data_IF_827135856777
#
_entry.id   IF_827135856777
#
_cell.length_a   1.000
_cell.length_b   1.000
_cell.length_c   1.000
_cell.angle_alpha   90.00
_cell.angle_beta   90.00
_cell.angle_gamma   90.00
#
_symmetry.space_group_name_H-M   'P 1'
#
loop_
_entity.id
_entity.type
_entity.pdbx_description
1 polymer ?
#
# COMPACT_ATOMS: atom_id res chain seq x y z
N UNK A 1 -8.71 -28.26 14.04
CA UNK A 1 -8.10 -28.00 12.87
C UNK A 1 -8.96 -28.42 11.69
N UNK A 2 -9.91 -28.92 11.46
CA UNK A 2 -10.73 -28.91 10.73
C UNK A 2 -12.11 -27.55 10.04
N UNK A 3 -12.07 -27.02 11.21
CA UNK A 3 -12.68 -25.58 11.02
C UNK A 3 -12.06 -24.16 10.06
N UNK A 4 -11.29 -24.35 10.77
CA UNK A 4 -10.11 -23.65 9.93
C UNK A 4 -10.13 -23.64 8.79
N UNK A 5 -10.19 -24.90 8.08
CA UNK A 5 -9.64 -25.13 6.77
C UNK A 5 -10.93 -25.30 5.61
N UNK A 6 -12.12 -25.06 6.73
CA UNK A 6 -13.50 -25.51 6.23
C UNK A 6 -13.73 -23.62 5.73
N UNK A 7 -13.27 -22.84 7.24
CA UNK A 7 -13.67 -21.40 6.92
C UNK A 7 -12.50 -20.76 5.33
N UNK A 8 -11.51 -21.31 5.65
CA UNK A 8 -10.62 -20.75 5.11
C UNK A 8 -11.08 -21.38 3.13
N UNK A 9 -11.75 -22.40 3.47
CA UNK A 9 -11.79 -22.96 1.53
C UNK A 9 -13.01 -21.99 1.38
N UNK A 10 -13.98 -21.92 2.00
CA UNK A 10 -15.18 -21.10 1.86
C UNK A 10 -14.55 -19.76 1.38
N UNK A 11 -14.21 -19.56 2.17
CA UNK A 11 -13.81 -17.19 2.22
C UNK A 11 -13.29 -17.44 0.65
N UNK A 12 -11.85 -18.56 0.51
CA UNK A 12 -11.10 -18.94 -0.69
C UNK A 12 -12.60 -18.88 -1.85
N UNK A 13 -13.68 -19.35 -1.27
CA UNK A 13 -14.75 -19.75 -2.40
C UNK A 13 -15.49 -18.39 -3.28
N UNK A 14 -15.71 -17.55 -1.78
CA UNK A 14 -16.25 -16.69 -2.26
C UNK A 14 -15.55 -15.31 -2.61
N UNK A 15 -14.22 -15.27 -2.28
CA UNK A 15 -13.31 -14.25 -3.39
C UNK A 15 -13.25 -14.50 -4.46
N UNK A 16 -13.32 -15.76 -5.14
CA UNK A 16 -13.27 -16.33 -6.23
C UNK A 16 -14.39 -15.74 -7.39
N UNK A 17 -15.76 -15.96 -6.35
CA UNK A 17 -17.12 -15.45 -6.54
C UNK A 17 -17.05 -14.11 -6.55
N UNK A 18 -16.49 -13.35 -5.95
CA UNK A 18 -16.38 -11.92 -6.18
C UNK A 18 -15.61 -11.49 -6.82
N UNK A 19 -14.50 -11.94 -7.60
CA UNK A 19 -13.35 -11.89 -8.59
C UNK A 19 -14.00 -11.84 -9.78
N UNK A 20 -14.60 -13.38 -10.18
CA UNK A 20 -15.38 -13.16 -11.38
C UNK A 20 -17.32 -12.26 -10.98
N UNK A 21 -17.73 -11.89 -10.42
CA UNK A 21 -18.85 -11.60 -10.20
C UNK A 21 -18.68 -9.87 -10.55
N UNK A 22 -17.76 -8.91 -9.46
CA UNK A 22 -17.50 -7.67 -9.62
C UNK A 22 -16.28 -7.11 -10.24
N UNK A 23 -16.04 -7.86 -12.14
CA UNK A 23 -15.28 -7.35 -12.41
C UNK A 23 -15.84 -6.24 -13.05
N UNK A 24 -14.93 -4.70 -13.03
CA UNK A 24 -15.25 -3.62 -12.91
C UNK A 24 -16.13 -3.09 -14.39
N UNK A 25 -17.13 -2.68 -14.97
CA UNK A 25 -17.94 -2.41 -15.97
C UNK A 25 -16.42 -0.81 -16.69
N UNK A 26 -16.67 -1.15 -17.59
CA UNK A 26 -16.17 -0.08 -18.88
C UNK A 26 -16.85 1.65 -18.50
N UNK A 27 -18.32 1.29 -18.32
CA UNK A 27 -18.78 2.76 -17.78
C UNK A 27 -19.80 2.64 -17.18
N UNK A 28 -19.02 2.32 -15.48
CA UNK A 28 -19.94 2.17 -14.13
C UNK A 28 -20.66 3.25 -13.91
N UNK A 29 -22.14 3.20 -13.78
CA UNK A 29 -22.77 3.94 -12.76
C UNK A 29 -21.70 4.90 -11.73
N UNK A 30 -21.78 6.13 -11.59
CA UNK A 30 -20.91 6.96 -10.33
C UNK A 30 -21.46 6.33 -8.78
N UNK A 31 -20.48 5.70 -8.21
CA UNK A 31 -21.01 5.55 -6.60
C UNK A 31 -20.91 6.72 -5.72
N UNK A 32 -22.38 7.04 -5.32
CA UNK A 32 -22.47 8.12 -4.24
C UNK A 32 -21.59 7.81 -2.88
N UNK A 33 -20.44 8.79 -2.72
CA UNK A 33 -20.06 8.37 -1.25
C UNK A 33 -21.10 8.97 0.07
N UNK A 34 -21.36 8.00 0.34
CA UNK A 34 -21.72 7.99 1.71
C UNK A 34 -21.49 8.04 3.47
N UNK A 35 -22.35 8.63 4.15
CA UNK A 35 -21.46 8.58 5.62
C UNK A 35 -21.17 7.15 6.23
N UNK A 36 -21.77 6.36 5.43
CA UNK A 36 -21.59 4.76 5.88
C UNK A 36 -20.46 4.79 5.67
N UNK A 37 -19.65 4.76 4.31
CA UNK A 37 -18.62 4.19 3.99
C UNK A 37 -17.27 5.45 4.19
N UNK A 38 -17.35 6.41 5.36
CA UNK A 38 -16.85 7.33 6.20
C UNK A 38 -16.69 6.22 8.00
N UNK A 39 -18.02 6.23 8.20
CA UNK A 39 -17.81 5.44 9.32
C UNK A 39 -17.32 4.19 9.03
N UNK A 40 -17.39 2.87 8.57
CA UNK A 40 -16.65 1.82 7.45
C UNK A 40 -15.39 2.14 7.66
N UNK A 41 -14.79 3.04 7.07
CA UNK A 41 -13.40 3.03 6.50
C UNK A 41 -12.92 3.30 8.16
N UNK A 42 -13.13 4.39 9.60
CA UNK A 42 -12.78 4.29 10.65
C UNK A 42 -12.72 3.31 11.55
N UNK A 43 -14.32 2.65 11.44
CA UNK A 43 -14.09 1.56 12.49
C UNK A 43 -13.26 0.72 11.88
N UNK A 44 -13.15 -0.25 10.90
CA UNK A 44 -12.15 -0.71 10.49
C UNK A 44 -10.48 -0.09 10.45
N UNK A 45 -10.33 1.08 10.46
CA UNK A 45 -8.94 1.73 10.49
C UNK A 45 -8.64 1.60 12.60
N UNK A 46 -10.00 1.76 13.31
CA UNK A 46 -9.66 1.56 14.51
C UNK A 46 -9.39 0.13 15.16
N UNK A 47 -10.46 -0.74 14.84
CA UNK A 47 -9.71 -2.25 14.82
C UNK A 47 -8.35 -2.37 14.42
N UNK A 48 -8.20 -2.10 13.66
CA UNK A 48 -6.93 -2.17 12.65
C UNK A 48 -5.67 -1.76 13.34
N UNK A 49 -5.62 -0.84 14.44
CA UNK A 49 -5.03 0.04 15.52
C UNK A 49 -5.27 -0.94 16.78
N UNK A 50 -6.25 -1.23 17.40
CA UNK A 50 -6.71 -2.15 18.18
C UNK A 50 -5.81 -3.24 18.16
N UNK A 51 -6.12 -4.38 17.02
CA UNK A 51 -5.44 -5.60 16.34
C UNK A 51 -3.97 -5.77 16.12
N UNK A 52 -3.23 -4.17 15.93
CA UNK A 52 -1.72 -3.71 16.05
C UNK A 52 -0.98 -3.87 16.98
N UNK A 53 -1.77 -3.35 18.26
CA UNK A 53 -1.51 -3.37 20.12
C UNK A 53 -1.57 -4.61 19.93
N UNK A 54 -2.07 -5.29 19.91
CA UNK A 54 -2.63 -6.85 20.53
C UNK A 54 -1.33 -7.65 20.31
N UNK A 55 -1.06 -7.66 19.07
CA UNK A 55 0.14 -8.39 18.11
C UNK A 55 0.93 -8.40 18.78
N UNK A 56 1.85 -7.15 19.52
CA UNK A 56 3.09 -6.91 19.44
C UNK A 56 3.39 -7.68 20.35
N UNK A 57 3.58 -8.77 21.24
CA UNK A 57 4.24 -9.81 21.59
C UNK A 57 4.97 -10.70 20.68
N UNK A 58 4.02 -10.82 19.51
CA UNK A 58 4.63 -11.69 18.64
C UNK A 58 5.35 -10.65 17.32
N UNK A 59 5.31 -9.66 17.78
CA UNK A 59 6.40 -8.72 16.92
C UNK A 59 7.51 -8.67 17.37
N UNK A 60 8.08 -8.65 18.49
CA UNK A 60 9.37 -8.36 19.42
C UNK A 60 10.04 -9.43 19.23
N UNK A 61 10.13 -10.63 18.82
CA UNK A 61 10.65 -11.46 18.77
C UNK A 61 11.43 -11.63 17.50
N UNK A 62 10.35 -11.57 16.27
CA UNK A 62 11.37 -11.22 15.06
C UNK A 62 11.83 -10.00 15.10
N UNK A 63 11.70 -9.20 15.89
CA UNK A 63 12.46 -8.23 15.53
C UNK A 63 13.97 -8.24 16.35
N UNK A 64 13.86 -8.97 17.51
CA UNK A 64 15.17 -9.16 17.80
C UNK A 64 16.11 -10.14 17.38
N UNK A 65 15.17 -10.94 16.68
CA UNK A 65 16.65 -11.51 15.94
C UNK A 65 16.58 -11.61 14.87
N UNK A 66 15.88 -10.33 14.03
CA UNK A 66 16.35 -9.12 13.08
C UNK A 66 17.55 -8.29 13.66
N UNK A 67 17.62 -8.04 14.79
CA UNK A 67 18.51 -7.02 15.45
C UNK A 67 19.82 -8.07 15.89
N UNK A 68 19.61 -8.93 16.23
CA UNK A 68 20.44 -9.88 16.44
C UNK A 68 21.35 -10.30 15.43
N UNK A 69 20.75 -10.64 13.99
CA UNK A 69 21.23 -11.05 12.78
C UNK A 69 22.13 -9.51 12.24
N UNK A 70 21.43 -8.45 12.53
CA UNK A 70 22.39 -7.18 11.73
C UNK A 70 23.85 -6.97 12.83
N UNK A 71 23.80 -7.18 13.96
CA UNK A 71 24.71 -7.04 15.16
C UNK A 71 25.68 -7.81 15.08
N UNK A 72 25.15 -9.10 14.45
CA UNK A 72 26.26 -10.34 14.60
C UNK A 72 27.00 -10.56 13.28
N UNK A 73 25.84 -10.55 12.08
CA UNK A 73 26.11 -10.95 10.81
C UNK A 73 26.75 -9.93 9.30
N UNK A 74 26.63 -8.45 10.52
CA UNK A 74 26.68 -7.26 9.59
C UNK A 74 26.24 -7.45 7.90
N UNK A 75 25.16 -7.91 7.80
CA UNK A 75 24.11 -8.29 6.94
C UNK A 75 23.34 -6.97 7.36
N UNK A 76 23.85 -6.06 5.99
CA UNK A 76 23.31 -4.89 5.14
C UNK A 76 21.32 -5.52 4.65
N UNK A 77 20.75 -5.02 4.92
CA UNK A 77 19.45 -5.04 4.21
C UNK A 77 19.57 -4.20 2.94
N UNK A 78 20.14 -5.41 2.04
CA UNK A 78 19.72 -4.65 0.75
C UNK A 78 18.25 -4.19 0.11
N UNK A 79 17.69 -3.38 -0.11
CA UNK A 79 16.82 -3.52 -0.64
C UNK A 79 16.81 -4.35 -2.20
N UNK A 80 17.10 -5.28 -2.16
CA UNK A 80 17.46 -5.66 -3.44
C UNK A 80 16.80 -6.61 -4.07
N UNK A 81 16.46 -6.47 -5.17
CA UNK A 81 15.71 -6.91 -6.04
C UNK A 81 14.32 -8.24 -5.76
N UNK A 82 12.72 -7.74 -6.63
CA UNK A 82 12.18 -8.55 -5.93
C UNK A 82 12.10 -9.79 -6.62
N UNK A 83 12.67 -10.69 -5.78
CA UNK A 83 11.99 -12.36 -6.09
C UNK A 83 11.09 -13.06 -5.56
N UNK A 84 10.33 -13.43 -6.45
CA UNK A 84 9.06 -14.15 -6.17
C UNK A 84 9.20 -15.14 -4.95
N UNK A 85 10.57 -15.70 -4.98
CA UNK A 85 10.61 -16.99 -3.70
C UNK A 85 10.90 -16.33 -3.06
N UNK A 86 11.37 -15.34 -2.61
CA UNK A 86 11.87 -14.77 -1.37
C UNK A 86 10.84 -14.15 -0.71
N UNK A 87 9.85 -14.11 -1.61
CA UNK A 87 8.37 -13.61 -0.73
C UNK A 87 7.58 -14.48 0.05
N UNK A 88 7.34 -15.85 -1.36
CA UNK A 88 7.07 -16.78 -0.94
C UNK A 88 7.45 -17.53 0.64
N UNK A 89 9.11 -17.65 0.63
CA UNK A 89 9.63 -17.84 1.42
C UNK A 89 9.13 -17.05 3.13
N UNK A 90 9.17 -15.82 2.84
CA UNK A 90 8.77 -15.43 4.03
C UNK A 90 6.85 -15.18 4.02
N UNK A 91 6.39 -15.56 3.09
CA UNK A 91 5.31 -16.01 3.79
C UNK A 91 5.08 -17.18 4.14
N UNK A 92 5.44 -18.39 3.72
CA UNK A 92 5.80 -19.81 4.42
C UNK A 92 6.52 -19.00 6.18
N UNK A 93 7.41 -18.06 6.18
CA UNK A 93 8.04 -18.13 7.54
C UNK A 93 6.81 -17.18 8.79
N UNK A 94 6.12 -16.43 7.76
CA UNK A 94 5.28 -15.83 9.02
C UNK A 94 3.76 -16.79 9.08
N UNK A 95 3.54 -17.52 8.63
CA UNK A 95 2.95 -19.06 9.19
C UNK A 95 3.42 -19.74 9.63
N UNK A 96 4.58 -20.10 9.64
CA UNK A 96 5.49 -21.04 10.47
C UNK A 96 5.53 -20.40 12.06
N UNK A 97 6.16 -19.12 11.82
CA UNK A 97 5.80 -18.35 13.12
C UNK A 97 4.54 -17.94 14.29
N UNK A 98 3.31 -18.09 13.34
CA UNK A 98 2.17 -17.81 14.20
C UNK A 98 1.95 -19.48 14.57
N UNK A 99 2.34 -20.58 13.18
CA UNK A 99 1.74 -21.89 14.28
C UNK A 99 2.64 -22.37 15.15
N UNK A 100 4.14 -22.02 14.99
CA UNK A 100 4.85 -22.14 16.44
C UNK A 100 4.21 -21.38 17.36
N UNK A 101 3.81 -19.88 17.26
CA UNK A 101 3.14 -19.58 18.75
C UNK A 101 2.06 -19.79 19.39
N UNK A 102 1.20 -20.68 18.48
CA UNK A 102 -0.04 -21.35 19.09
C UNK A 102 0.74 -23.03 19.56
N UNK A 103 1.57 -23.30 19.01
CA UNK A 103 1.98 -24.45 19.93
C UNK A 103 3.07 -24.42 21.19
N UNK A 104 3.46 -23.43 20.72
CA UNK A 104 4.49 -22.44 22.26
C UNK A 104 3.24 -21.97 23.24
N UNK A 105 2.29 -21.55 23.02
CA UNK A 105 1.51 -21.41 23.86
C UNK A 105 0.33 -22.16 24.73
N UNK A 106 0.03 -23.23 24.06
CA UNK A 106 -0.63 -24.72 24.53
C UNK A 106 0.80 -25.33 25.64
N UNK A 107 1.88 -25.28 25.16
CA UNK A 107 2.85 -25.76 25.65
C UNK A 107 3.63 -25.16 27.20
N UNK A 108 3.57 -24.17 27.23
CA UNK A 108 3.88 -23.21 28.17
C UNK A 108 2.84 -23.57 29.22
N UNK A 109 3.72 -24.05 30.55
CA UNK A 109 3.18 -24.91 31.54
C UNK A 109 2.06 -24.25 32.54
N UNK A 110 2.71 -23.55 33.94
CA UNK A 110 1.98 -22.65 34.55
C UNK A 110 2.36 -21.55 34.47
N UNK A 111 1.47 -20.75 33.56
CA UNK A 111 1.24 -19.52 33.21
C UNK A 111 -0.67 -19.07 33.64
N UNK A 112 -0.41 -18.11 34.43
CA UNK A 112 -1.65 -17.48 34.56
C UNK A 112 -2.64 -17.39 33.47
N UNK A 113 -3.88 -18.02 34.01
CA UNK A 113 -5.09 -17.97 32.72
C UNK A 113 -4.79 -16.83 32.25
N UNK A 114 -4.74 -15.74 33.03
CA UNK A 114 -5.34 -13.95 32.18
C UNK A 114 -3.69 -14.20 31.23
N UNK A 115 -2.58 -14.52 31.51
CA UNK A 115 -1.43 -14.38 30.59
C UNK A 115 -2.10 -15.21 29.20
N UNK A 116 -1.99 -16.51 29.61
CA UNK A 116 -2.10 -17.13 28.38
C UNK A 116 -3.58 -16.88 27.53
N UNK A 117 -4.85 -15.93 28.29
CA UNK A 117 -5.93 -15.28 27.52
C UNK A 117 -5.05 -14.22 26.29
N UNK A 118 -4.61 -13.14 27.29
CA UNK A 118 -3.52 -12.44 26.43
C UNK A 118 -3.01 -12.87 25.30
N UNK A 119 -2.22 -13.49 25.90
CA UNK A 119 -1.20 -14.46 24.32
C UNK A 119 -2.25 -15.21 23.75
N UNK A 120 -3.43 -15.89 23.37
CA UNK A 120 -4.32 -16.31 22.64
C UNK A 120 -4.72 -15.34 21.48
N UNK A 121 -5.64 -13.95 22.36
CA UNK A 121 -5.55 -12.94 21.60
C UNK A 121 -4.94 -12.55 20.39
N UNK A 122 -3.45 -12.24 20.84
CA UNK A 122 -2.46 -12.02 20.34
C UNK A 122 -2.06 -12.72 18.94
N UNK A 123 -1.97 -14.12 19.78
CA UNK A 123 -2.23 -15.04 18.56
C UNK A 123 -3.42 -14.96 17.06
N UNK A 124 -4.71 -14.62 17.42
CA UNK A 124 -5.99 -14.16 17.19
C UNK A 124 -5.95 -12.89 16.22
N UNK A 125 -4.88 -12.01 16.76
CA UNK A 125 -5.03 -10.49 15.99
C UNK A 125 -3.79 -10.58 14.40
N UNK A 126 -2.74 -11.70 15.11
CA UNK A 126 -1.95 -12.13 13.90
C UNK A 126 -2.10 -12.98 13.30
N UNK A 127 -3.17 -14.22 13.51
CA UNK A 127 -3.87 -14.85 12.64
C UNK A 127 -4.93 -14.22 11.23
N UNK A 128 -5.73 -13.13 12.06
CA UNK A 128 -6.29 -11.73 11.51
C UNK A 128 -5.57 -11.47 10.54
N UNK A 129 -4.28 -10.35 10.64
CA UNK A 129 -3.46 -10.25 10.08
C UNK A 129 -2.92 -11.05 8.99
N UNK A 130 -2.32 -12.07 9.22
CA UNK A 130 -1.94 -12.90 8.30
C UNK A 130 -2.69 -13.39 7.11
N UNK A 131 -4.12 -13.75 7.70
CA UNK A 131 -5.40 -13.79 6.08
C UNK A 131 -5.53 -12.46 5.81
N UNK A 132 -5.46 -11.29 6.13
CA UNK A 132 -6.03 -10.02 5.22
C UNK A 132 -5.44 -9.69 5.06
N UNK A 133 -3.80 -10.21 5.27
CA UNK A 133 -2.66 -9.53 4.08
C UNK A 133 -1.85 -10.24 3.48
N UNK A 134 -1.89 -11.67 3.77
CA UNK A 134 -0.85 -12.52 2.84
C UNK A 134 -1.89 -13.55 2.25
N UNK A 135 -2.95 -13.53 3.23
CA UNK A 135 -4.17 -14.75 2.36
C UNK A 135 -4.99 -13.71 0.77
N UNK A 136 -4.85 -12.64 1.44
CA UNK A 136 -5.13 -11.56 0.13
C UNK A 136 -4.00 -11.84 -1.37
N UNK A 137 -2.55 -11.34 -0.68
CA UNK A 137 -1.56 -11.65 -1.69
C UNK A 137 -1.46 -13.25 -2.50
N UNK A 138 -2.01 -13.91 -1.81
CA UNK A 138 -1.67 -15.62 -2.50
C UNK A 138 -2.64 -15.23 -3.47
N UNK A 139 -4.27 -15.29 -3.06
CA UNK A 139 -5.44 -15.35 -3.79
C UNK A 139 -5.54 -14.17 -5.51
N UNK A 140 -4.68 -13.07 -4.96
CA UNK A 140 -4.49 -12.26 -6.23
C UNK A 140 -3.33 -12.99 -7.02
N UNK A 141 -2.24 -12.90 -6.32
CA UNK A 141 -1.02 -14.14 -7.30
C UNK A 141 -1.93 -15.24 -8.10
N UNK A 142 -2.87 -15.69 -7.07
CA UNK A 142 -3.09 -17.37 -7.52
C UNK A 142 -4.41 -17.00 -9.21
N UNK A 143 -5.06 -15.95 -9.20
CA UNK A 143 -5.91 -15.10 -9.89
C UNK A 143 -4.94 -14.96 -11.05
N UNK A 144 -3.92 -14.06 -10.76
CA UNK A 144 -3.01 -13.29 -11.91
C UNK A 144 -2.49 -14.81 -12.91
N UNK A 145 -2.64 -15.55 -12.18
CA UNK A 145 -2.57 -17.07 -13.09
C UNK A 145 -2.84 -17.49 -14.27
N UNK A 146 -4.29 -17.28 -14.00
CA UNK A 146 -5.11 -17.83 -14.35
C UNK A 146 -4.81 -17.31 -15.90
N UNK A 147 -5.06 -18.12 -17.63
CA UNK A 147 -5.11 -18.11 -18.77
C UNK A 147 -6.61 -17.18 -19.17
N UNK A 148 -6.56 -15.85 -18.37
CA UNK A 148 -7.49 -15.38 -18.37
C UNK A 148 -8.11 -14.94 -20.02
N UNK A 149 -7.21 -14.05 -20.98
CA UNK A 149 -7.54 -13.84 -21.92
C UNK A 149 -8.06 -15.13 -23.09
N UNK A 150 -7.19 -16.53 -22.73
CA UNK A 150 -7.98 -17.76 -23.48
C UNK A 150 -9.44 -18.27 -22.61
N UNK A 151 -9.89 -17.95 -21.65
CA UNK A 151 -10.82 -17.78 -20.91
C UNK A 151 -11.99 -17.43 -21.65
N UNK A 152 -11.55 -15.77 -21.51
CA UNK A 152 -12.54 -14.89 -21.60
C UNK A 152 -12.83 -15.23 -23.38
N UNK A 153 -11.80 -15.09 -24.47
CA UNK A 153 -11.91 -15.49 -25.72
C UNK A 153 -13.07 -16.97 -26.29
N UNK A 154 -12.81 -17.94 -25.34
CA UNK A 154 -13.84 -19.29 -25.06
C UNK A 154 -15.02 -18.88 -24.46
N UNK A 155 -15.64 -18.53 -23.61
CA UNK A 155 -16.72 -18.13 -23.64
C UNK A 155 -17.72 -16.91 -23.98
N UNK A 156 -16.80 -15.79 -24.40
CA UNK A 156 -17.19 -14.79 -25.65
C UNK A 156 -17.72 -15.48 -26.79
N UNK A 157 -17.44 -17.24 -27.23
CA UNK A 157 -18.25 -17.51 -28.48
C UNK A 157 -19.96 -18.23 -28.22
N UNK A 158 -20.43 -17.58 -27.02
CA UNK A 158 -22.15 -18.37 -26.68
C UNK A 158 -22.58 -17.16 -26.94
N UNK A 159 -23.63 -16.97 -27.38
CA UNK A 159 -24.74 -15.74 -27.50
C UNK A 159 -25.44 -15.35 -26.09
N UNK A 160 -25.32 -15.89 -25.06
CA UNK A 160 -26.06 -15.36 -24.33
C UNK A 160 -26.19 -15.81 -22.60
N UNK A 161 -24.60 -14.69 -22.61
CA UNK A 161 -24.41 -14.59 -21.07
C UNK A 161 -24.74 -13.78 -19.91
N UNK A 162 -24.94 -14.44 -18.77
CA UNK A 162 -25.14 -13.07 -17.37
C UNK A 162 -24.35 -12.00 -17.75
N UNK A 163 -24.13 -11.17 -17.33
CA UNK A 163 -23.53 -9.48 -17.10
C UNK A 163 -22.58 -10.03 -16.44
N UNK A 164 -22.38 -10.37 -15.31
CA UNK A 164 -21.03 -10.95 -14.76
C UNK A 164 -19.91 -11.76 -16.03
N UNK A 165 -20.29 -12.45 -16.87
CA UNK A 165 -19.24 -13.69 -17.80
C UNK A 165 -19.40 -12.29 -18.58
N UNK A 166 -20.01 -11.31 -19.34
CA UNK A 166 -20.27 -10.62 -20.10
C UNK A 166 -19.01 -9.50 -19.66
N UNK A 167 -19.24 -8.92 -18.70
CA UNK A 167 -17.99 -8.09 -17.68
C UNK A 167 -16.64 -8.68 -18.12
N UNK A 168 -16.85 -9.63 -17.35
CA UNK A 168 -15.20 -10.32 -17.29
C UNK A 168 -14.68 -10.92 -18.72
N UNK A 169 -15.69 -11.05 -19.64
CA UNK A 169 -14.69 -10.82 -21.35
C UNK A 169 -14.77 -10.12 -21.59
N UNK A 170 -15.58 -8.74 -21.76
CA UNK A 170 -14.63 -7.37 -21.81
C UNK A 170 -13.56 -6.78 -21.27
N UNK A 171 -13.41 -7.31 -19.93
CA UNK A 171 -12.33 -6.74 -19.57
C UNK A 171 -10.71 -7.95 -19.71
N UNK A 172 -10.74 -9.57 -19.70
CA UNK A 172 -9.67 -10.06 -19.70
C UNK A 172 -9.50 -10.38 -21.39
N UNK A 173 -10.38 -9.62 -22.43
CA UNK A 173 -10.31 -10.07 -23.53
C UNK A 173 -8.61 -8.93 -24.09
N UNK A 174 -8.87 -7.83 -24.02
CA UNK A 174 -8.06 -6.50 -23.73
C UNK A 174 -6.85 -7.06 -24.01
N UNK A 175 -5.67 -6.63 -24.38
CA UNK A 175 -4.73 -6.28 -23.95
C UNK A 175 -4.06 -5.52 -22.25
N UNK A 176 -2.69 -5.45 -21.75
CA UNK A 176 -2.85 -4.62 -20.82
C UNK A 176 -2.43 -3.48 -20.62
N UNK A 177 -2.12 -2.52 -21.72
CA UNK A 177 -2.29 -1.17 -21.94
C UNK A 177 -3.82 -1.15 -21.65
N UNK A 178 -4.56 -1.43 -22.56
CA UNK A 178 -6.07 -1.38 -22.63
C UNK A 178 -6.90 -1.56 -21.61
N UNK A 179 -6.43 -3.06 -20.84
CA UNK A 179 -6.77 -3.03 -19.33
C UNK A 179 -6.71 -1.86 -17.99
N UNK A 180 -5.38 -1.36 -18.34
CA UNK A 180 -5.25 0.10 -17.68
C UNK A 180 -6.26 0.89 -18.02
N UNK A 181 -6.45 1.20 -19.19
CA UNK A 181 -6.86 2.31 -19.60
C UNK A 181 -8.68 2.57 -19.28
N UNK A 182 -9.18 1.12 -19.27
CA UNK A 182 -10.15 -0.02 -18.80
C UNK A 182 -10.33 0.55 -16.95
N UNK A 183 -9.15 0.55 -16.35
CA UNK A 183 -9.42 0.92 -15.06
C UNK A 183 -9.53 2.13 -14.44
N UNK A 184 -8.85 2.97 -15.49
CA UNK A 184 -8.92 4.51 -14.55
C UNK A 184 -10.18 5.08 -15.02
N UNK A 185 -10.47 4.47 -16.51
CA UNK A 185 -12.18 4.96 -16.85
C UNK A 185 -12.99 4.69 -15.74
N UNK A 186 -13.23 3.48 -15.66
CA UNK A 186 -14.15 3.22 -14.23
C UNK A 186 -13.98 3.86 -12.82
N UNK A 187 -12.69 3.76 -12.89
CA UNK A 187 -12.56 4.43 -11.29
C UNK A 187 -12.77 5.77 -11.72
N UNK A 188 -12.44 6.51 -12.44
CA UNK A 188 -12.76 8.50 -12.61
C UNK A 188 -14.31 8.16 -12.75
N UNK A 189 -15.34 7.23 -13.50
CA UNK A 189 -16.65 7.27 -13.28
C UNK A 189 -17.12 7.00 -11.74
N UNK A 190 -16.38 6.12 -11.13
CA UNK A 190 -16.70 5.72 -9.88
C UNK A 190 -17.16 6.77 -9.12
N UNK A 191 -15.90 7.59 -9.02
CA UNK A 191 -15.61 9.14 -8.16
C UNK A 191 -16.51 10.07 -8.76
N UNK A 192 -16.71 10.20 -9.56
CA UNK A 192 -17.67 11.51 -10.24
C UNK A 192 -18.75 12.09 -9.95
N UNK A 193 -19.09 11.85 -8.85
CA UNK A 193 -19.89 12.53 -7.81
C UNK A 193 -19.21 12.28 -6.49
N UNK A 194 -18.12 12.24 -6.22
CA UNK A 194 -17.26 11.90 -4.64
C UNK A 194 -16.32 13.22 -5.02
N UNK A 195 -16.41 14.71 -4.59
CA UNK A 195 -15.58 15.71 -5.29
C UNK A 195 -14.18 15.91 -4.40
N UNK A 196 -14.07 15.20 -3.28
CA UNK A 196 -12.59 14.79 -2.28
C UNK A 196 -11.96 13.55 -3.46
N UNK A 197 -12.31 12.15 -3.69
CA UNK A 197 -12.11 11.48 -4.28
C UNK A 197 -11.97 11.72 -5.68
N UNK A 198 -12.45 12.67 -6.90
CA UNK A 198 -12.17 12.80 -7.61
C UNK A 198 -10.94 13.88 -7.63
N UNK A 199 -11.06 14.63 -6.51
CA UNK A 199 -9.71 15.75 -6.37
C UNK A 199 -8.63 14.49 -6.34
N UNK A 200 -8.55 13.90 -5.26
CA UNK A 200 -7.13 13.20 -5.17
C UNK A 200 -7.00 12.17 -6.44
N UNK A 201 -7.73 11.60 -6.92
CA UNK A 201 -7.65 10.86 -8.35
C UNK A 201 -6.94 11.64 -9.61
N UNK A 202 -7.26 13.00 -9.33
CA UNK A 202 -6.76 13.84 -10.63
C UNK A 202 -5.15 14.23 -10.73
N UNK A 203 -4.83 13.29 -9.46
CA UNK A 203 -3.12 13.34 -9.25
C UNK A 203 -2.72 11.72 -10.17
N UNK A 204 -3.68 11.55 -10.52
CA UNK A 204 -3.46 9.87 -11.21
C UNK A 204 -3.46 10.50 -12.77
N UNK A 205 -1.81 10.52 -13.37
CA UNK A 205 -2.49 10.64 -14.77
C UNK A 205 -2.18 9.18 -15.47
N UNK A 206 -1.78 8.21 -15.07
CA UNK A 206 -1.41 6.94 -15.65
C UNK A 206 -1.00 5.66 -14.93
N UNK A 207 -1.31 4.65 -15.45
CA UNK A 207 -0.62 3.49 -14.78
C UNK A 207 0.16 3.43 -15.45
N UNK A 208 1.79 3.07 -14.96
CA UNK A 208 2.36 2.42 -15.95
C UNK A 208 3.30 1.06 -15.80
N UNK A 209 3.09 0.54 -17.36
CA UNK A 209 3.84 -0.98 -17.21
C UNK A 209 5.63 -0.90 -16.97
N UNK A 210 5.84 -1.46 -15.59
CA UNK A 210 7.43 -1.51 -15.63
C UNK A 210 7.64 -3.15 -15.55
N UNK A 211 9.21 -3.39 -16.35
CA UNK A 211 9.63 -4.41 -16.50
C UNK A 211 9.51 -5.34 -14.96
N UNK A 212 8.84 -6.69 -15.31
CA UNK A 212 8.90 -7.97 -13.98
C UNK A 212 10.10 -8.11 -12.92
N UNK A 213 11.01 -7.89 -13.70
CA UNK A 213 12.40 -7.74 -12.55
C UNK A 213 12.41 -6.89 -11.73
N UNK A 214 11.47 -5.75 -11.89
CA UNK A 214 11.86 -4.50 -10.85
C UNK A 214 11.22 -4.19 -9.86
N UNK A 215 11.94 -4.63 -8.73
CA UNK A 215 11.13 -4.08 -7.66
C UNK A 215 10.31 -3.14 -6.86
N UNK A 216 8.93 -3.27 -7.50
CA UNK A 216 8.03 -2.24 -6.84
C UNK A 216 7.58 -2.26 -5.22
N UNK A 217 9.01 -2.17 -4.56
CA UNK A 217 8.68 -1.42 -3.33
C UNK A 217 9.00 0.01 -3.63
N UNK A 218 9.05 0.90 -1.81
CA UNK A 218 9.05 1.99 -1.61
C UNK A 218 9.78 3.30 -2.82
N UNK A 219 9.27 4.17 -3.08
CA UNK A 219 9.47 5.36 -4.14
C UNK A 219 9.02 4.55 -5.65
N UNK A 220 9.89 3.67 -6.25
CA UNK A 220 10.22 3.50 -7.38
C UNK A 220 8.49 2.98 -8.02
N UNK A 221 7.86 2.64 -7.25
CA UNK A 221 6.51 2.81 -7.33
C UNK A 221 5.75 3.49 -8.36
N UNK A 222 6.25 4.96 -8.59
CA UNK A 222 5.05 5.86 -9.27
C UNK A 222 6.42 6.97 -9.51
N UNK A 223 6.32 8.15 -10.51
CA UNK A 223 6.52 9.49 -10.99
C UNK A 223 5.80 10.56 -10.30
N UNK A 224 5.99 11.07 -8.63
CA UNK A 224 5.29 12.48 -8.16
C UNK A 224 4.55 12.91 -9.27
N UNK A 225 5.67 13.68 -10.09
CA UNK A 225 6.24 14.70 -10.79
C UNK A 225 4.74 14.34 -11.64
N UNK A 226 5.29 13.43 -12.27
CA UNK A 226 4.17 13.26 -13.77
C UNK A 226 2.88 12.46 -13.69
N UNK A 227 2.77 11.82 -12.25
CA UNK A 227 1.23 11.09 -11.24
C UNK A 227 1.39 10.01 -12.11
N UNK A 228 2.33 9.42 -12.27
CA UNK A 228 2.31 8.35 -12.70
C UNK A 228 2.81 7.14 -11.60
N UNK A 229 1.92 6.01 -11.81
CA UNK A 229 1.79 4.81 -10.83
C UNK A 229 2.61 3.48 -11.67
N UNK A 230 3.56 3.08 -11.23
CA UNK A 230 4.61 1.54 -11.80
C UNK A 230 3.65 0.73 -11.32
N UNK A 231 3.12 -0.65 -12.00
CA UNK A 231 2.85 -1.91 -12.13
C UNK A 231 3.89 -3.09 -12.89
N UNK A 232 3.25 -4.19 -12.70
CA UNK A 232 3.71 -5.05 -13.10
C UNK A 232 2.76 -5.57 -14.61
N UNK A 233 3.17 -5.94 -15.55
CA UNK A 233 2.16 -6.65 -16.68
C UNK A 233 1.28 -7.51 -16.02
N UNK A 234 1.85 -8.79 -15.10
CA UNK A 234 1.17 -9.48 -14.14
C UNK A 234 -0.10 -8.82 -13.51
N UNK A 235 0.06 -7.82 -13.19
CA UNK A 235 -1.16 -7.06 -11.90
C UNK A 235 -2.24 -6.64 -13.04
N UNK A 236 -2.20 -6.58 -14.01
CA UNK A 236 -3.35 -6.30 -15.18
C UNK A 236 -4.45 -7.40 -14.99
N UNK A 237 -4.10 -8.67 -14.73
CA UNK A 237 -5.28 -9.69 -14.80
C UNK A 237 -5.66 -9.51 -13.37
N UNK A 238 -5.39 -8.99 -11.96
CA UNK A 238 -6.44 -8.42 -10.76
C UNK A 238 -6.56 -7.01 -10.98
N UNK A 239 -8.30 -6.70 -11.75
CA UNK A 239 -8.85 -5.40 -11.82
C UNK A 239 -8.87 -4.44 -10.21
N UNK A 240 -9.09 -5.29 -8.48
CA UNK A 240 -8.93 -5.05 -7.77
C UNK A 240 -7.56 -4.43 -6.99
N UNK A 241 -6.82 -5.44 -7.61
CA UNK A 241 -5.42 -4.83 -7.66
C UNK A 241 -5.22 -3.42 -8.12
N UNK A 242 -5.36 -3.41 -9.32
CA UNK A 242 -5.21 -2.16 -9.97
C UNK A 242 -5.97 -0.93 -9.57
N UNK A 243 -7.24 -0.94 -9.17
CA UNK A 243 -7.62 0.11 -8.26
C UNK A 243 -7.35 0.36 -7.08
N UNK A 244 -6.97 -0.51 -6.16
CA UNK A 244 -6.15 -0.63 -4.78
C UNK A 244 -5.12 0.05 -4.85
N UNK A 245 -4.20 -0.46 -6.08
CA UNK A 245 -2.83 0.11 -6.33
C UNK A 245 -3.17 2.05 -6.91
N UNK A 246 -3.90 2.31 -7.52
CA UNK A 246 -4.12 3.48 -7.95
C UNK A 246 -4.44 4.44 -7.11
N UNK A 247 -5.60 4.06 -6.06
CA UNK A 247 -6.15 4.81 -4.73
C UNK A 247 -5.01 4.90 -3.71
N UNK A 248 -4.17 3.93 -3.85
CA UNK A 248 -3.00 3.96 -2.53
C UNK A 248 -1.94 4.98 -3.42
N UNK A 249 -1.54 4.54 -4.32
CA UNK A 249 -0.49 5.23 -4.58
C UNK A 249 -0.61 6.36 -5.45
N UNK A 250 -1.57 6.69 -5.38
CA UNK A 250 -1.44 8.10 -6.04
C UNK A 250 -1.07 9.21 -5.47
N UNK A 251 -0.48 10.25 -6.21
CA UNK A 251 0.64 11.24 -5.81
C UNK A 251 -0.16 12.03 -4.63
N UNK A 252 -1.03 12.79 -4.52
CA UNK A 252 -2.12 13.66 -3.48
C UNK A 252 -1.30 13.20 -1.89
N UNK A 253 -0.50 11.88 -1.84
CA UNK A 253 -0.04 12.01 -0.23
C UNK A 253 1.49 12.66 -0.46
N UNK A 254 1.42 13.59 -1.29
CA UNK A 254 3.06 14.75 -1.69
C UNK A 254 2.66 16.18 -1.64
N UNK A 255 1.18 15.83 -1.42
CA UNK A 255 0.93 17.81 -1.22
C UNK A 255 0.36 18.25 -0.22
N UNK A 256 0.98 19.48 0.25
CA UNK A 256 0.82 19.93 1.44
C UNK A 256 -0.69 20.68 1.60
N UNK A 257 -1.53 20.88 0.78
CA UNK A 257 -2.81 20.48 1.30
C UNK A 257 -3.39 19.78 2.14
N UNK A 258 -3.03 18.25 1.77
CA UNK A 258 -3.66 17.14 2.24
C UNK A 258 -2.87 16.54 3.70
N UNK A 259 -1.35 17.00 3.45
CA UNK A 259 -1.15 16.58 5.03
C UNK A 259 -0.75 17.21 5.96
N UNK A 260 -0.48 17.74 7.15
CA UNK A 260 -0.28 18.71 8.29
C UNK A 260 1.22 18.95 8.35
N UNK A 261 2.15 17.19 8.15
CA UNK A 261 3.65 17.13 8.25
C UNK A 261 3.86 16.76 6.82
N UNK A 262 3.78 17.59 5.75
CA UNK A 262 4.33 16.60 4.49
C UNK A 262 5.64 16.02 4.73
N UNK A 263 6.03 14.79 4.11
CA UNK A 263 6.97 14.15 4.29
C UNK A 263 7.18 12.79 5.57
N UNK A 264 6.07 12.90 6.48
CA UNK A 264 6.25 11.82 6.99
C UNK A 264 5.33 11.00 6.71
N UNK A 265 5.90 9.45 6.41
CA UNK A 265 5.26 8.40 5.62
C UNK A 265 3.99 7.77 6.72
N UNK A 266 4.83 7.56 8.29
CA UNK A 266 4.25 6.43 9.27
C UNK A 266 3.17 7.35 9.64
N UNK A 267 3.39 8.29 10.50
CA UNK A 267 2.31 8.70 11.72
C UNK A 267 1.57 9.84 10.60
N UNK A 268 1.25 9.73 8.84
CA UNK A 268 0.26 10.31 8.23
C UNK A 268 0.06 9.83 6.92
N UNK A 269 0.75 9.93 6.50
CA UNK A 269 0.58 9.68 4.70
C UNK A 269 0.34 8.37 4.31
N UNK A 270 0.32 6.79 5.42
CA UNK A 270 0.45 5.79 5.15
C UNK A 270 -0.56 5.69 5.92
N UNK A 271 -1.24 6.45 7.00
CA UNK A 271 -3.06 6.47 7.77
C UNK A 271 -3.65 7.01 6.78
N UNK A 272 -3.97 8.23 6.07
CA UNK A 272 -4.59 8.67 5.56
C UNK A 272 -4.93 7.87 3.99
N UNK A 273 -3.38 7.42 3.52
CA UNK A 273 -3.79 6.42 2.09
C UNK A 273 -4.63 4.96 2.66
N UNK A 274 -4.25 4.37 3.96
CA UNK A 274 -5.42 3.67 4.04
C UNK A 274 -6.63 3.88 4.60
N UNK A 275 -7.01 4.66 5.20
CA UNK A 275 -8.61 5.53 5.57
C UNK A 275 -8.99 5.94 3.80
N UNK A 276 -8.02 6.39 3.18
CA UNK A 276 -8.95 6.43 1.48
C UNK A 276 -8.97 5.33 1.08
N UNK A 277 -8.02 4.07 1.02
CA UNK A 277 -8.77 3.41 0.47
C UNK A 277 -9.71 2.60 0.75
N UNK A 278 -9.56 2.51 2.66
CA UNK A 278 -10.86 2.06 3.09
C UNK A 278 -12.14 2.60 3.19
N UNK A 279 -12.21 4.11 2.46
CA UNK A 279 -13.63 4.58 2.26
C UNK A 279 -13.95 4.48 1.17
N UNK A 280 -13.36 3.54 0.14
CA UNK A 280 -13.75 3.59 -1.67
C UNK A 280 -13.58 2.06 -1.13
N UNK A 281 -13.98 1.39 -0.07
CA UNK A 281 -13.73 -0.38 -0.43
C UNK A 281 -14.40 -0.89 -1.12
N UNK A 282 -15.77 -0.18 -1.86
CA UNK A 282 -17.01 -0.37 -2.76
C UNK A 282 -16.10 -0.39 -4.14
N UNK A 283 -14.92 0.22 -4.71
CA UNK A 283 -14.41 0.00 -5.73
C UNK A 283 -13.34 -1.22 -5.85
N UNK A 284 -12.84 -1.08 -4.41
CA UNK A 284 -11.87 -2.50 -5.05
C UNK A 284 -12.01 -3.75 -3.08
N UNK A 285 -12.57 -3.95 -2.93
CA UNK A 285 -13.23 -4.79 -1.76
C UNK A 285 -11.84 -5.78 -1.07
N UNK A 286 -11.56 -6.53 -1.60
CA UNK A 286 -10.63 -7.19 -1.91
C UNK A 286 -9.08 -6.88 -1.40
N UNK A 287 -9.09 -5.18 -1.86
CA UNK A 287 -7.88 -4.85 -1.97
C UNK A 287 -8.15 -4.25 -0.48
N UNK A 288 -8.65 -3.41 0.01
CA UNK A 288 -9.54 -3.02 1.32
C UNK A 288 -8.99 -3.90 2.53
N UNK A 289 -9.77 -5.42 2.10
CA UNK A 289 -9.31 -6.55 2.89
C UNK A 289 -7.55 -6.54 3.43
N UNK A 290 -6.85 -6.34 2.06
CA UNK A 290 -5.54 -6.54 2.26
C UNK A 290 -4.45 -5.20 2.95
N UNK A 291 -5.71 -3.76 2.71
CA UNK A 291 -5.29 -2.56 3.03
C UNK A 291 -5.20 -2.68 4.57
N UNK A 292 -6.32 -3.41 5.10
CA UNK A 292 -6.40 -3.69 6.48
C UNK A 292 -5.30 -4.25 7.32
N UNK A 293 -5.58 -5.46 6.48
CA UNK A 293 -4.43 -6.34 7.02
C UNK A 293 -2.71 -5.61 7.23
N UNK A 294 -2.30 -4.70 5.85
CA UNK A 294 -1.58 -4.38 6.04
C UNK A 294 -1.52 -3.39 7.18
N UNK A 295 -2.36 -2.28 7.27
CA UNK A 295 -2.81 -1.37 8.57
C UNK A 295 -2.44 -2.10 9.81
N UNK A 296 -2.91 -3.33 10.38
CA UNK A 296 -3.02 -4.06 11.29
C UNK A 296 -1.16 -4.25 11.77
N UNK A 297 -0.63 -4.34 10.65
CA UNK A 297 0.65 -4.10 10.91
C UNK A 297 1.72 -2.71 11.03
N UNK A 298 0.97 -1.80 10.36
CA UNK A 298 1.78 -0.68 9.87
C UNK A 298 1.24 -0.07 11.61
N UNK A 299 0.19 -0.28 12.10
CA UNK A 299 -0.50 1.00 12.95
C UNK A 299 0.50 1.18 14.02
N UNK A 300 1.24 0.46 14.76
CA UNK A 300 1.75 0.10 15.80
C UNK A 300 3.05 1.15 16.14
N UNK A 301 3.42 1.60 14.65
CA UNK A 301 4.86 2.15 14.24
C UNK A 301 3.89 4.08 14.24
N UNK A 302 2.71 4.43 13.70
CA UNK A 302 2.33 5.59 14.26
C UNK A 302 2.16 5.88 15.33
N UNK A 303 1.44 4.64 16.71
CA UNK A 303 1.50 4.96 18.10
C UNK A 303 2.88 5.08 18.19
N UNK A 304 4.14 4.46 17.97
CA UNK A 304 5.66 4.87 18.42
C UNK A 304 5.66 6.14 18.42
N UNK A 305 5.86 6.45 16.91
CA UNK A 305 5.84 7.94 16.77
C UNK A 305 5.41 8.92 17.88
N UNK A 306 4.23 8.64 17.86
CA UNK A 306 3.06 9.56 18.50
C UNK A 306 3.64 9.86 20.37
N UNK A 307 4.08 9.05 20.84
CA UNK A 307 4.54 8.51 21.89
C UNK A 307 5.61 9.27 21.68
N UNK A 308 7.14 9.10 21.32
CA UNK A 308 8.26 9.67 21.29
C UNK A 308 7.98 11.22 21.10
N UNK A 309 7.10 11.91 19.91
CA UNK A 309 6.79 13.13 19.52
C UNK A 309 6.39 13.90 21.03
N UNK A 310 5.75 12.78 22.26
CA UNK A 310 5.09 14.07 23.56
C UNK A 310 6.42 13.84 24.28
N UNK A 311 7.16 13.12 24.39
CA UNK A 311 8.80 12.95 24.45
C UNK A 311 9.58 14.46 23.71
N UNK A 312 9.19 14.72 23.07
CA UNK A 312 9.86 16.16 22.20
C UNK A 312 11.05 15.31 21.19
N UNK A 313 11.12 13.80 20.91
CA UNK A 313 11.70 12.83 20.36
C UNK A 313 11.07 12.92 19.02
N UNK A 314 11.48 13.78 17.71
CA UNK A 314 10.63 13.37 16.44
C UNK A 314 12.28 12.69 15.88
N UNK A 315 11.84 11.56 15.72
CA UNK A 315 12.84 10.53 15.23
C UNK A 315 12.29 9.54 13.80
N UNK A 316 10.91 10.13 13.48
CA UNK A 316 10.32 10.11 12.49
C UNK A 316 11.61 10.49 11.22
N UNK A 317 12.04 9.56 10.29
CA UNK A 317 12.58 10.08 9.23
C UNK A 317 11.51 10.36 7.97
N UNK A 318 11.94 11.45 7.47
CA UNK A 318 11.57 12.25 5.87
C UNK A 318 11.50 10.96 4.72
N UNK A 319 10.28 10.79 4.10
CA UNK A 319 10.37 10.79 2.71
C UNK A 319 11.31 11.14 2.27
N UNK A 320 11.75 10.23 1.04
CA UNK A 320 13.28 10.61 0.50
C UNK A 320 12.63 11.21 -0.89
N UNK A 321 13.01 12.07 -1.90
CA UNK A 321 12.83 12.95 -2.89
C UNK A 321 12.35 11.73 -4.14
N UNK A 322 12.93 10.21 -3.98
CA UNK A 322 12.91 9.31 -4.88
C UNK A 322 11.11 8.60 -4.01
N UNK A 323 10.53 9.24 -3.28
CA UNK A 323 9.50 8.65 -2.60
C UNK A 323 10.01 6.96 -1.75
N UNK A 324 11.00 6.97 -1.63
CA UNK A 324 11.50 5.62 -0.91
C UNK A 324 11.44 6.26 0.66
N UNK A 325 10.91 5.17 1.44
CA UNK A 325 11.25 4.92 2.86
C UNK A 325 11.90 4.33 3.48
N UNK A 326 12.69 4.34 4.48
CA UNK A 326 13.86 3.74 5.17
C UNK A 326 12.49 2.65 6.08
N UNK A 327 12.69 1.18 5.50
CA UNK A 327 11.55 0.66 6.26
C UNK A 327 12.21 -0.02 7.89
N UNK A 328 13.20 0.41 8.10
CA UNK A 328 13.75 -0.02 9.34
C UNK A 328 14.86 1.10 10.23
N UNK A 329 13.67 1.90 10.81
CA UNK A 329 14.51 3.29 11.05
C UNK A 329 15.46 3.36 12.52
N UNK A 330 15.41 2.27 13.17
CA UNK A 330 15.63 2.20 14.34
C UNK A 330 17.48 1.58 14.09
N UNK A 331 17.56 0.98 12.57
CA UNK A 331 18.88 0.01 12.06
C UNK A 331 19.20 1.36 11.73
N UNK A 332 18.29 1.95 11.05
CA UNK A 332 19.13 3.54 10.05
C UNK A 332 19.61 4.58 10.78
N UNK A 333 18.81 4.67 12.21
CA UNK A 333 20.23 5.30 13.28
C UNK A 333 20.48 4.79 13.95
N UNK A 334 21.04 3.31 14.12
CA UNK A 334 22.16 2.44 14.63
C UNK A 334 23.40 2.78 13.96
N UNK A 335 22.96 2.20 12.70
CA UNK A 335 24.48 2.26 11.42
C UNK A 335 24.38 3.59 11.10
N UNK A 336 23.46 4.84 11.38
CA UNK A 336 24.18 6.74 11.20
C UNK A 336 25.17 7.38 12.74
N UNK A 337 24.55 6.22 13.79
CA UNK A 337 25.36 6.37 14.77
C UNK A 337 26.67 5.77 15.21
N UNK A 338 26.64 4.34 14.28
CA UNK A 338 28.16 3.74 14.50
C UNK A 338 29.00 4.13 13.24
N UNK A 339 28.55 5.13 12.90
CA UNK A 339 29.55 6.26 11.51
C UNK A 339 29.74 4.84 10.16
N UNK A 340 28.72 3.73 9.74
CA UNK A 340 29.20 3.05 8.92
C UNK A 340 28.80 3.33 7.25
N UNK A 341 27.45 4.42 7.82
CA UNK A 341 26.53 4.79 6.46
C UNK A 341 27.62 6.12 6.09
N UNK A 342 28.49 6.23 4.90
CA UNK A 342 28.67 7.75 4.32
C UNK A 342 27.08 8.25 3.69
N UNK A 343 26.54 8.90 4.24
CA UNK A 343 25.40 9.96 4.15
C UNK A 343 25.37 9.60 2.65
N UNK A 344 24.58 8.63 1.85
CA UNK A 344 23.84 8.89 0.85
C UNK A 344 23.36 10.68 0.29
N UNK A 345 23.61 11.16 0.38
CA UNK A 345 23.46 13.04 -0.02
C UNK A 345 21.60 12.92 -0.30
N UNK A 346 21.06 13.03 1.05
CA UNK A 346 19.63 12.67 1.13
C UNK A 346 18.89 13.88 0.80
N UNK A 347 18.61 14.30 -0.46
CA UNK A 347 17.97 14.99 -0.82
C UNK A 347 16.10 14.92 -0.06
N UNK A 348 16.63 15.54 1.29
CA UNK A 348 15.12 15.85 1.73
C UNK A 348 14.16 16.82 0.98
N UNK A 349 12.99 16.40 0.95
CA UNK A 349 11.86 17.20 -0.14
C UNK A 349 11.91 18.61 0.74
N UNK A 350 11.67 19.38 -0.07
CA UNK A 350 12.08 20.84 -0.05
C UNK A 350 11.54 21.30 0.73
N UNK A 351 10.71 22.46 1.57
CA UNK A 351 9.82 23.28 1.70
C UNK A 351 9.45 23.95 0.49
N UNK A 352 8.09 24.57 0.49
CA UNK A 352 7.56 25.59 -0.38
C UNK A 352 8.62 27.10 -0.67
N UNK A 353 9.13 27.54 0.45
CA UNK A 353 10.24 28.35 0.36
C UNK A 353 11.16 27.91 0.18
N UNK A 354 11.64 27.12 0.81
CA UNK A 354 13.05 26.72 0.25
C UNK A 354 12.98 26.84 -1.66
N UNK A 355 12.06 25.98 -1.96
CA UNK A 355 11.65 26.03 -3.44
C UNK A 355 11.80 27.47 -4.25
N UNK A 356 10.66 27.83 -3.80
CA UNK A 356 10.67 29.62 -4.07
C UNK A 356 11.76 30.04 -4.71
N UNK A 357 12.85 30.07 -3.28
CA UNK A 357 14.00 31.02 -3.51
C UNK A 357 14.79 30.85 -3.92
N UNK A 358 14.83 29.00 -3.97
CA UNK A 358 15.96 28.50 -5.03
C UNK A 358 15.36 28.55 -7.20
N UNK A 359 14.13 28.82 -7.03
CA UNK A 359 13.38 28.61 -8.38
C UNK A 359 13.68 30.70 -8.93
N UNK A 360 13.19 30.91 -8.07
CA UNK A 360 13.58 32.52 -7.96
C UNK A 360 15.04 33.51 -8.39
N UNK A 361 16.29 32.31 -7.43
CA UNK A 361 17.34 32.65 -8.04
C UNK A 361 18.07 31.60 -9.15
N UNK A 362 17.41 30.94 -9.54
CA UNK A 362 17.86 30.54 -10.76
C UNK A 362 16.62 31.15 -12.45
N UNK A 363 15.86 31.24 -11.90
CA UNK A 363 15.60 32.34 -13.12
C UNK A 363 16.02 33.75 -13.10
N UNK A 364 16.57 33.78 -11.76
CA UNK A 364 17.21 35.58 -12.05
C UNK A 364 18.92 35.59 -12.33
N UNK A 365 19.14 34.21 -12.58
CA UNK A 365 20.35 33.61 -13.51
C UNK A 365 20.32 33.25 -14.74
N UNK A 366 18.78 33.68 -15.49
CA UNK A 366 18.62 33.48 -16.90
C UNK A 366 17.96 32.33 -17.01
N UNK A 367 17.63 31.66 -16.31
CA UNK A 367 17.13 29.74 -16.44
C UNK A 367 15.88 29.84 -16.66
N UNK A 368 14.86 29.13 -17.80
CA UNK A 368 13.84 29.02 -17.89
C UNK A 368 13.08 26.98 -17.25
N UNK A 369 12.58 27.36 -16.11
CA UNK A 369 12.44 26.39 -15.76
C UNK A 369 11.11 25.97 -15.93
N UNK A 370 10.13 25.20 -16.61
CA UNK A 370 9.05 24.57 -16.90
C UNK A 370 8.40 24.07 -15.31
N UNK A 371 7.02 24.12 -15.55
CA UNK A 371 6.17 23.18 -14.19
C UNK A 371 6.67 21.85 -14.03
N UNK A 372 6.93 21.29 -14.81
CA UNK A 372 7.36 20.37 -15.01
C UNK A 372 8.86 19.65 -14.36
N UNK A 373 9.73 20.58 -14.75
CA UNK A 373 11.21 21.01 -14.35
C UNK A 373 10.76 21.04 -12.61
N UNK A 374 10.10 21.98 -12.39
CA UNK A 374 10.30 22.39 -10.95
C UNK A 374 9.22 21.14 -10.04
N UNK A 375 8.41 21.13 -10.02
CA UNK A 375 7.54 19.21 -10.02
C UNK A 375 8.38 18.04 -10.07
N UNK A 376 9.53 18.07 -10.82
CA UNK A 376 10.57 16.61 -10.99
C UNK A 376 11.88 16.78 -10.36
N UNK A 377 12.21 17.88 -9.78
CA UNK A 377 13.30 18.65 -9.34
C UNK A 377 13.22 18.46 -8.05
N UNK A 378 12.29 18.80 -7.22
CA UNK A 378 11.60 19.07 -6.09
C UNK A 378 10.54 17.79 -5.58
N UNK A 379 10.52 17.36 -6.20
CA UNK A 379 9.45 16.00 -6.04
C UNK A 379 8.00 16.57 -5.22
N UNK A 380 7.51 17.83 -6.45
CA UNK A 380 5.96 17.94 -5.96
C UNK A 380 5.30 16.79 -7.35
N UNK A 381 4.14 16.96 -7.08
CA UNK A 381 3.21 16.93 -7.65
C UNK A 381 2.97 18.01 -8.74
N UNK A 382 2.79 17.23 -9.79
CA UNK A 382 2.55 18.46 -11.23
C UNK A 382 1.44 19.37 -10.65
N UNK A 383 0.11 18.99 -10.48
CA UNK A 383 -0.93 19.38 -10.22
C UNK A 383 -0.84 20.45 -8.79
N UNK A 384 0.24 20.25 -7.94
CA UNK A 384 0.26 21.30 -6.69
C UNK A 384 1.06 22.71 -7.25
N UNK A 385 2.47 22.34 -8.31
CA UNK A 385 3.31 22.91 -8.87
C UNK A 385 2.26 24.15 -9.52
N UNK A 386 1.39 23.67 -10.43
CA UNK A 386 0.73 24.27 -11.21
C UNK A 386 -0.64 25.23 -10.50
N UNK A 387 -0.88 24.61 -9.60
CA UNK A 387 -2.38 25.13 -9.12
C UNK A 387 -1.78 26.46 -7.71
N UNK A 388 -0.86 25.68 -6.82
CA UNK A 388 -0.42 26.53 -6.08
C UNK A 388 1.25 27.30 -6.27
N UNK A 389 2.32 26.63 -6.33
CA UNK A 389 4.02 27.09 -6.06
C UNK A 389 4.05 28.21 -7.25
N UNK A 390 2.97 28.04 -8.30
CA UNK A 390 3.89 28.94 -9.54
C UNK A 390 3.04 30.50 -9.15
N UNK A 391 1.47 30.56 -8.46
CA UNK A 391 1.28 31.66 -8.25
C UNK A 391 1.96 32.22 -7.25
N UNK A 392 3.12 31.60 -5.82
CA UNK A 392 3.76 32.17 -4.88
C UNK A 392 5.33 32.29 -5.95
N UNK A 393 5.20 31.92 -6.90
CA UNK A 393 7.01 32.29 -7.52
C UNK A 393 6.46 33.97 -8.02
#
# INVERSE_FOLDING_TARGET
>A
MGYWIAIGALFGLIQLCCYAWFTPERHPQPIPFTRFDKWFAWFFYGIAYILSLLRLPFAILPYCIKLLRFLLFKQHYQVSDYLVLVEGLRIVGDVANWLLGIILVEHLGIISPMIKWVLYVSIAAEGIRLFAEKGQMILSALWQLLPHRLIANWLNRKVAWPVPIRRYCQYYRLNDEDRIEYILSALRAYAAVNPDTSAKLAYLSTLRLTHPTHGMRGGHVRDVARGEVFIHPSWTSDPWLLIGQALRRVPWVFDPRYLRRPFYYRSESNRLATLFVLSNFRFCPTYAIYQFGHEIKAARYDCFYRVLRRFKLDIEPQIQADGTFPFDQFFGYIERKMGKVQSVVSNHLWSDEDVIADVRRRQSGGEQLSTLDIAGQYTYPLKYVEEILIFRL
#
